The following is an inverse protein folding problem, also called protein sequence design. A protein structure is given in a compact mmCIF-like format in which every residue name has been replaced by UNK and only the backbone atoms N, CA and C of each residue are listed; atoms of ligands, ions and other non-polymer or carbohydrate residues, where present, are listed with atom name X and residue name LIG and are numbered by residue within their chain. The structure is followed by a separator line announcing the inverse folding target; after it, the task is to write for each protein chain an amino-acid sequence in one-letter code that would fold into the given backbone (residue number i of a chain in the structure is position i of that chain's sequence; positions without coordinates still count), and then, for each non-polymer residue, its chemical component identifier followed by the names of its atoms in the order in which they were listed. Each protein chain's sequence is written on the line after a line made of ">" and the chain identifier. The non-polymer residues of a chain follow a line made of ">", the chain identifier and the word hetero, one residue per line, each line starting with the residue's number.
data_IF_926305661082
#
_entry.id   IF_926305661082
#
_cell.length_a   1.000
_cell.length_b   1.000
_cell.length_c   1.000
_cell.angle_alpha   90.00
_cell.angle_beta   90.00
_cell.angle_gamma   90.00
#
_symmetry.space_group_name_H-M   'P 1'
#
loop_
_entity.id
_entity.type
_entity.pdbx_description
1 polymer ?
#
# COMPACT_ATOMS: atom_id res chain seq x y z
N UNK A 1 -1.15 -33.59 90.62
CA UNK A 1 -2.63 -32.15 90.25
C UNK A 1 -1.86 -31.97 88.63
N UNK A 2 -3.11 -32.32 87.73
CA UNK A 2 -2.82 -31.87 86.31
C UNK A 2 -2.85 -30.04 86.47
N UNK A 3 -2.21 -29.47 85.43
CA UNK A 3 -2.19 -29.65 83.94
C UNK A 3 -1.47 -28.52 83.41
N UNK A 4 -0.03 -29.46 82.00
CA UNK A 4 -0.12 -28.32 80.78
C UNK A 4 0.89 -27.28 80.53
N UNK A 5 2.38 -27.55 80.74
CA UNK A 5 2.57 -27.32 78.34
C UNK A 5 2.12 -25.67 78.19
N UNK A 6 2.53 -25.16 77.24
CA UNK A 6 4.37 -24.35 77.17
C UNK A 6 4.19 -23.04 76.96
N UNK A 7 5.64 -22.38 76.12
CA UNK A 7 7.29 -22.89 76.33
C UNK A 7 7.83 -21.72 76.22
N UNK A 8 9.10 -21.62 75.92
CA UNK A 8 9.98 -20.92 75.41
C UNK A 8 10.06 -20.13 73.94
N UNK A 9 10.89 -18.91 73.83
CA UNK A 9 12.05 -18.23 74.47
C UNK A 9 12.28 -17.38 73.40
N UNK A 10 12.79 -16.28 73.96
CA UNK A 10 14.55 -15.95 72.69
C UNK A 10 13.92 -14.63 71.48
N UNK A 11 14.50 -13.65 71.30
CA UNK A 11 14.38 -11.90 71.32
C UNK A 11 15.22 -11.88 69.49
N UNK A 12 15.53 -10.44 69.66
CA UNK A 12 14.74 -9.45 68.71
C UNK A 12 14.82 -8.93 67.44
N UNK A 13 14.81 -8.11 66.61
CA UNK A 13 15.20 -7.25 65.94
C UNK A 13 14.48 -6.55 65.72
N UNK A 14 14.97 -4.87 65.55
CA UNK A 14 14.27 -3.54 65.08
C UNK A 14 14.10 -3.22 63.98
N UNK A 15 13.98 -2.72 62.82
CA UNK A 15 13.70 -1.88 62.01
C UNK A 15 12.61 -0.69 61.70
N UNK A 16 12.94 0.26 61.46
CA UNK A 16 12.74 1.51 61.42
C UNK A 16 12.29 1.71 59.90
N UNK A 17 10.95 1.87 59.31
CA UNK A 17 10.10 2.27 58.01
C UNK A 17 10.68 3.71 57.91
N UNK A 18 11.24 4.18 56.68
CA UNK A 18 11.79 5.26 56.57
C UNK A 18 10.92 5.25 55.09
N UNK A 19 9.80 5.74 55.03
CA UNK A 19 9.09 5.90 53.99
C UNK A 19 9.79 7.46 53.12
N UNK A 20 10.74 7.23 52.00
CA UNK A 20 11.05 8.08 51.28
C UNK A 20 9.92 8.45 50.10
N UNK A 21 9.15 10.19 49.64
CA UNK A 21 8.41 10.24 48.85
C UNK A 21 9.53 10.13 47.36
N UNK A 22 8.93 9.42 46.74
CA UNK A 22 8.91 9.26 45.47
C UNK A 22 8.20 10.17 44.97
N UNK A 23 9.09 10.98 44.04
CA UNK A 23 7.98 12.09 43.24
C UNK A 23 8.12 11.42 41.95
N UNK A 24 6.80 11.13 41.52
CA UNK A 24 6.20 10.61 40.33
C UNK A 24 6.45 11.75 39.35
N UNK A 25 7.47 11.71 38.39
CA UNK A 25 7.33 13.05 37.61
C UNK A 25 6.51 11.71 36.01
N UNK A 26 5.26 12.66 35.83
CA UNK A 26 4.34 12.05 34.95
C UNK A 26 5.49 12.42 34.14
N UNK A 27 5.48 11.41 33.40
CA UNK A 27 5.94 10.93 31.67
C UNK A 27 5.15 12.03 30.64
N UNK A 28 5.39 12.82 29.97
CA UNK A 28 4.48 13.17 28.86
C UNK A 28 4.21 11.92 27.87
N UNK A 29 2.85 12.21 27.55
CA UNK A 29 1.72 11.37 27.12
C UNK A 29 2.61 11.25 25.75
N UNK A 30 3.58 10.56 25.43
CA UNK A 30 3.97 10.52 23.91
C UNK A 30 3.23 9.40 23.55
N UNK A 31 1.73 9.03 23.88
CA UNK A 31 1.09 8.75 22.58
C UNK A 31 0.90 9.22 21.39
N UNK A 32 1.72 9.26 20.83
CA UNK A 32 2.09 8.96 19.23
C UNK A 32 2.07 8.10 18.57
N UNK A 33 0.73 7.15 18.26
CA UNK A 33 0.54 6.21 17.63
C UNK A 33 1.51 6.02 16.67
N UNK A 34 2.50 5.30 16.37
CA UNK A 34 3.18 5.22 15.23
C UNK A 34 1.99 5.11 14.08
N UNK A 35 1.92 6.09 13.17
CA UNK A 35 1.44 6.41 11.41
C UNK A 35 2.29 5.09 11.08
N UNK A 36 1.96 3.51 11.21
CA UNK A 36 2.35 2.53 10.33
C UNK A 36 2.15 3.17 8.75
N UNK A 37 3.34 3.47 8.06
CA UNK A 37 3.26 4.02 6.87
C UNK A 37 2.24 3.63 5.68
N UNK A 38 1.57 3.75 4.68
CA UNK A 38 0.73 3.36 3.53
C UNK A 38 1.64 2.91 2.76
N UNK A 39 1.24 1.54 2.28
CA UNK A 39 1.98 1.13 1.32
C UNK A 39 1.00 0.87 -0.06
N UNK A 40 1.70 1.07 -1.03
CA UNK A 40 0.29 1.27 -2.48
C UNK A 40 1.38 -0.01 -3.45
N UNK A 41 0.91 -0.56 -3.81
CA UNK A 41 1.03 -1.57 -4.54
C UNK A 41 0.49 -1.48 -6.11
N UNK A 42 0.97 -0.82 -7.09
CA UNK A 42 0.94 -0.49 -8.63
C UNK A 42 0.95 -1.46 -9.66
N UNK A 43 0.09 -2.65 -10.25
CA UNK A 43 -0.08 -3.28 -11.47
C UNK A 43 0.11 -2.86 -12.05
N UNK A 44 0.26 -3.18 -13.63
CA UNK A 44 0.31 -1.59 -14.61
C UNK A 44 0.41 -2.21 -15.83
N UNK A 45 -0.36 -2.86 -16.37
CA UNK A 45 -0.62 -3.45 -18.01
C UNK A 45 0.10 -2.48 -18.96
N UNK A 46 0.82 -2.45 -19.63
CA UNK A 46 1.66 -1.39 -20.32
C UNK A 46 1.85 -1.76 -21.58
N UNK A 47 0.82 -2.85 -22.50
CA UNK A 47 0.05 -3.12 -23.52
C UNK A 47 -1.37 -2.22 -23.26
N UNK A 48 -2.01 -2.54 -22.59
CA UNK A 48 -3.74 -1.67 -21.97
C UNK A 48 -3.33 -0.48 -21.43
N UNK A 49 -1.93 0.03 -20.81
CA UNK A 49 -2.01 1.38 -20.63
C UNK A 49 -0.71 1.53 -20.62
N UNK A 50 0.00 2.04 -21.91
CA UNK A 50 1.52 2.32 -22.46
C UNK A 50 1.68 3.29 -21.86
N UNK A 51 2.56 3.39 -20.85
CA UNK A 51 3.69 4.84 -20.83
C UNK A 51 2.87 6.03 -21.43
N UNK A 52 2.99 7.09 -21.31
CA UNK A 52 3.53 8.78 -21.83
C UNK A 52 4.76 8.59 -22.35
N UNK A 53 4.92 9.13 -23.88
CA UNK A 53 5.77 8.96 -24.70
C UNK A 53 6.94 10.16 -24.09
N UNK A 54 6.15 10.99 -23.47
CA UNK A 54 6.47 12.75 -23.13
C UNK A 54 6.68 12.67 -21.90
N UNK A 55 6.43 11.58 -21.13
CA UNK A 55 7.17 11.74 -19.35
C UNK A 55 8.36 10.89 -19.18
N UNK A 56 9.42 11.46 -18.34
CA UNK A 56 10.28 10.60 -17.50
C UNK A 56 9.98 9.72 -16.54
N UNK A 57 9.99 8.49 -16.74
CA UNK A 57 10.18 7.70 -15.41
C UNK A 57 9.99 8.29 -14.24
N UNK A 58 10.92 9.45 -13.59
CA UNK A 58 10.66 10.13 -12.53
C UNK A 58 9.11 10.74 -12.57
N UNK A 59 8.98 11.76 -14.01
CA UNK A 59 7.09 12.10 -13.73
C UNK A 59 6.57 11.52 -13.85
N UNK A 60 6.56 10.28 -13.95
CA UNK A 60 5.17 8.83 -14.04
C UNK A 60 5.17 8.39 -12.88
N UNK A 61 6.36 8.58 -11.91
CA UNK A 61 6.31 7.99 -10.45
C UNK A 61 5.55 8.86 -9.80
N UNK A 62 5.58 10.17 -9.96
CA UNK A 62 5.48 11.10 -9.06
C UNK A 62 3.86 11.79 -9.26
N UNK A 63 3.43 11.55 -10.72
CA UNK A 63 2.41 11.99 -10.90
C UNK A 63 1.13 10.16 -10.57
N UNK A 64 1.79 9.26 -10.37
CA UNK A 64 1.26 8.01 -10.08
C UNK A 64 0.96 8.12 -8.55
N UNK A 65 1.70 9.10 -8.14
CA UNK A 65 2.08 9.09 -5.85
C UNK A 65 0.49 10.50 -6.38
N UNK A 66 1.02 11.73 -6.91
CA UNK A 66 0.00 12.40 -7.04
C UNK A 66 -1.47 11.90 -7.43
N UNK A 67 -1.92 11.59 -8.53
CA UNK A 67 -3.25 9.87 -8.78
C UNK A 67 -3.56 9.90 -7.68
N UNK A 68 -2.62 8.92 -6.61
CA UNK A 68 -3.37 8.23 -5.78
C UNK A 68 -3.73 9.19 -4.42
N UNK A 69 -2.64 10.40 -4.40
CA UNK A 69 -3.30 11.43 -3.06
C UNK A 69 -4.77 11.96 -3.69
N UNK A 70 -5.05 11.71 -4.84
CA UNK A 70 -6.67 12.29 -5.63
C UNK A 70 -7.16 11.36 -4.98
N UNK A 71 -6.88 10.09 -4.76
CA UNK A 71 -7.89 9.07 -4.04
C UNK A 71 -8.14 8.93 -2.73
N UNK A 72 -7.28 9.89 -2.33
CA UNK A 72 -7.51 9.57 -0.88
C UNK A 72 -6.25 9.12 -0.07
N UNK A 73 -5.22 8.50 -0.76
CA UNK A 73 -4.18 7.74 -0.34
C UNK A 73 -3.18 8.89 0.92
N UNK A 74 -2.58 8.76 1.38
CA UNK A 74 -1.19 9.31 1.81
C UNK A 74 -0.48 9.67 0.98
N UNK A 75 0.15 11.06 0.68
CA UNK A 75 1.26 10.97 -0.09
C UNK A 75 2.46 10.71 0.69
N UNK A 76 2.48 10.20 1.83
CA UNK A 76 3.74 10.27 2.76
C UNK A 76 3.83 8.62 2.42
N UNK A 77 3.35 7.62 1.47
CA UNK A 77 3.15 6.32 1.39
C UNK A 77 4.21 5.68 0.86
N UNK A 78 4.89 4.10 1.20
CA UNK A 78 5.86 3.78 0.11
C UNK A 78 5.00 2.92 -1.39
N UNK A 79 5.86 3.81 -2.48
CA UNK A 79 4.82 3.31 -3.48
C UNK A 79 5.66 2.26 -4.32
N UNK A 80 5.44 0.96 -4.45
CA UNK A 80 5.74 0.12 -5.15
C UNK A 80 4.54 0.14 -6.88
N UNK A 81 5.53 0.12 -7.93
CA UNK A 81 5.14 0.13 -9.16
C UNK A 81 5.85 -1.04 -9.87
N UNK A 82 5.23 -1.77 -9.99
CA UNK A 82 5.36 -3.31 -11.28
C UNK A 82 4.64 -3.11 -12.72
N UNK A 83 5.36 -2.82 -13.55
CA UNK A 83 5.26 -2.88 -15.12
C UNK A 83 5.35 -3.55 -15.79
N UNK A 84 4.11 -4.32 -16.57
CA UNK A 84 4.31 -5.36 -17.22
C UNK A 84 4.54 -4.67 -18.68
N UNK A 85 5.65 -5.62 -19.24
CA UNK A 85 5.95 -4.72 -20.60
C UNK A 85 5.91 -6.20 -21.75
N UNK A 86 5.73 -6.11 -22.58
CA UNK A 86 5.85 -7.12 -23.67
C UNK A 86 7.65 -7.42 -23.97
N UNK A 87 7.70 -8.38 -24.81
CA UNK A 87 8.89 -7.95 -25.34
C UNK A 87 9.28 -7.65 -26.50
N UNK A 88 10.92 -6.57 -26.55
CA UNK A 88 10.90 -5.56 -27.04
C UNK A 88 9.72 -4.53 -27.12
N UNK A 89 9.39 -4.20 -26.24
CA UNK A 89 8.00 -2.90 -25.87
C UNK A 89 9.13 -1.76 -25.47
N UNK A 90 10.34 -2.02 -24.32
CA UNK A 90 10.93 -1.50 -23.87
C UNK A 90 12.55 -1.56 -24.68
N UNK A 91 13.32 -0.85 -24.62
CA UNK A 91 14.74 -1.56 -25.09
C UNK A 91 15.14 -1.50 -23.39
N UNK A 92 16.57 -2.61 -23.18
CA UNK A 92 17.31 -3.03 -21.96
C UNK A 92 17.91 -1.68 -21.36
N UNK A 93 18.40 -0.69 -22.19
CA UNK A 93 18.82 0.52 -21.49
C UNK A 93 17.61 1.60 -21.25
N UNK A 94 15.93 1.43 -21.65
CA UNK A 94 15.36 2.07 -20.72
C UNK A 94 15.11 1.30 -19.51
N UNK A 95 15.01 0.17 -19.89
CA UNK A 95 14.09 -0.75 -18.58
C UNK A 95 15.21 0.24 -17.07
N UNK A 96 16.82 0.21 -17.41
CA UNK A 96 17.41 0.58 -16.27
C UNK A 96 16.96 2.18 -15.80
N UNK A 97 16.45 2.71 -16.47
CA UNK A 97 16.16 4.15 -16.05
C UNK A 97 14.57 4.12 -15.16
N UNK A 98 13.80 2.99 -16.09
CA UNK A 98 12.96 2.89 -14.57
C UNK A 98 12.94 2.33 -13.54
N UNK A 99 13.83 0.89 -13.39
CA UNK A 99 14.69 1.31 -12.14
C UNK A 99 15.00 1.90 -11.31
N UNK A 100 15.96 2.41 -11.89
CA UNK A 100 16.43 3.85 -11.22
C UNK A 100 14.96 4.90 -10.47
N UNK A 101 14.50 4.98 -11.23
CA UNK A 101 13.04 5.56 -11.19
C UNK A 101 11.82 4.75 -10.08
N UNK A 102 12.36 3.55 -9.73
CA UNK A 102 11.52 2.75 -8.14
C UNK A 102 10.09 2.08 -9.00
N UNK A 103 10.52 2.24 -10.69
CA UNK A 103 9.26 0.96 -11.68
C UNK A 103 10.54 0.02 -11.91
N UNK A 104 9.49 -1.08 -10.85
CA UNK A 104 9.76 -2.32 -11.78
C UNK A 104 9.41 -2.92 -13.45
N UNK A 105 10.27 -3.01 -14.58
CA UNK A 105 9.81 -3.80 -15.62
C UNK A 105 10.17 -5.17 -15.48
N UNK A 106 8.50 -5.77 -15.55
CA UNK A 106 8.33 -7.27 -15.72
C UNK A 106 7.96 -7.40 -17.21
N UNK A 107 8.96 -8.35 -17.77
CA UNK A 107 8.49 -9.17 -19.43
C UNK A 107 7.09 -10.07 -18.56
N UNK A 108 6.13 -9.23 -19.97
CA UNK A 108 4.76 -9.92 -20.06
C UNK A 108 4.76 -11.40 -21.01
N UNK A 109 4.35 -12.25 -20.39
CA UNK A 109 4.04 -13.39 -20.99
C UNK A 109 3.26 -13.43 -22.12
N UNK A 110 3.24 -14.16 -22.92
CA UNK A 110 2.12 -13.64 -24.52
C UNK A 110 1.05 -14.18 -24.00
N UNK A 111 0.46 -15.07 -23.51
CA UNK A 111 -0.64 -15.91 -23.33
C UNK A 111 -1.47 -15.15 -22.45
N UNK A 112 -2.35 -15.21 -22.23
CA UNK A 112 -3.60 -14.42 -21.82
C UNK A 112 -3.82 -15.15 -20.08
N UNK A 113 -3.59 -16.37 -19.92
CA UNK A 113 -3.75 -17.42 -19.21
C UNK A 113 -2.53 -17.04 -18.31
N UNK A 114 -1.63 -17.02 -18.51
CA UNK A 114 -0.19 -16.85 -17.62
C UNK A 114 -0.19 -15.42 -17.27
N UNK A 115 -0.74 -14.41 -18.30
CA UNK A 115 -0.55 -12.70 -17.78
C UNK A 115 -0.83 -12.74 -16.95
N UNK A 116 -2.05 -13.25 -16.19
CA UNK A 116 -3.06 -12.52 -15.45
C UNK A 116 -2.62 -13.38 -13.88
N UNK A 117 -2.03 -14.38 -14.46
CA UNK A 117 -1.45 -15.41 -13.45
C UNK A 117 0.03 -15.35 -12.77
N UNK A 118 0.76 -14.47 -13.55
CA UNK A 118 2.42 -13.55 -12.95
C UNK A 118 1.47 -12.75 -12.12
N UNK A 119 0.78 -11.86 -12.58
CA UNK A 119 -0.07 -10.65 -11.80
C UNK A 119 -0.73 -11.25 -10.47
N UNK A 120 -1.08 -12.33 -10.68
CA UNK A 120 -1.56 -12.79 -9.12
C UNK A 120 -0.32 -12.96 -8.14
N UNK A 121 0.49 -13.73 -8.69
CA UNK A 121 1.71 -14.20 -7.82
C UNK A 121 2.52 -12.97 -7.62
N UNK A 122 2.43 -11.70 -8.35
CA UNK A 122 3.44 -10.64 -8.30
C UNK A 122 2.48 -10.01 -6.72
N UNK A 123 0.99 -9.59 -7.16
CA UNK A 123 -0.03 -8.88 -6.45
C UNK A 123 0.08 -9.63 -4.49
N UNK A 124 0.50 -11.11 -4.78
CA UNK A 124 0.19 -12.05 -3.86
C UNK A 124 2.03 -12.03 -3.19
N UNK A 125 2.90 -11.78 -4.06
CA UNK A 125 4.33 -11.83 -3.08
C UNK A 125 4.70 -10.63 -2.74
N UNK A 126 3.91 -9.24 -3.52
CA UNK A 126 3.87 -7.86 -2.99
C UNK A 126 3.13 -7.61 -1.29
N UNK A 127 2.07 -8.23 -1.35
CA UNK A 127 0.82 -8.68 -0.16
C UNK A 127 2.04 -8.97 1.03
N UNK A 128 2.56 -10.12 0.59
CA UNK A 128 3.64 -10.82 1.95
C UNK A 128 4.72 -10.51 2.10
N UNK A 129 5.71 -9.46 1.34
CA UNK A 129 6.66 -9.00 1.88
C UNK A 129 6.52 -7.77 2.17
N UNK A 130 5.03 -6.92 2.03
CA UNK A 130 4.33 -6.08 3.03
C UNK A 130 3.75 -6.07 4.35
N UNK A 131 4.10 -7.90 4.36
CA UNK A 131 3.34 -8.22 5.75
C UNK A 131 3.94 -7.54 7.45
N UNK A 132 4.99 -6.58 7.17
CA UNK A 132 5.70 -6.29 8.08
C UNK A 132 4.62 -4.99 8.84
N UNK A 133 3.66 -4.31 8.02
CA UNK A 133 2.68 -3.49 7.87
C UNK A 133 1.24 -3.40 8.42
N UNK A 134 0.56 -3.14 8.97
CA UNK A 134 -0.67 -3.57 9.52
C UNK A 134 -1.50 -3.41 7.99
N UNK A 135 -2.48 -4.65 8.39
CA UNK A 135 -3.23 -4.83 7.21
C UNK A 135 -4.59 -3.26 6.80
N UNK A 136 -4.39 -2.83 7.93
CA UNK A 136 -5.15 -1.55 7.52
C UNK A 136 -4.45 -0.49 6.27
N UNK A 137 -3.38 -1.03 6.51
CA UNK A 137 -1.89 0.09 5.54
C UNK A 137 -2.12 0.24 4.41
N UNK A 138 -2.30 -1.40 3.69
CA UNK A 138 -1.98 -1.57 2.31
C UNK A 138 -3.48 -1.00 1.28
N UNK A 139 -2.53 -0.81 0.15
CA UNK A 139 -3.61 -0.39 -0.60
C UNK A 139 -3.03 -1.18 -2.28
N UNK A 140 -3.84 -1.25 -2.97
CA UNK A 140 -3.50 -2.12 -4.47
C UNK A 140 -4.21 -1.39 -5.43
N UNK A 141 -3.42 -0.78 -6.49
CA UNK A 141 -4.49 -0.71 -7.79
C UNK A 141 -3.69 -1.45 -9.25
N UNK A 142 -4.70 -1.81 -9.76
CA UNK A 142 -4.73 -2.73 -11.28
C UNK A 142 -4.99 -1.85 -12.22
N UNK A 143 -4.03 -1.81 -13.18
CA UNK A 143 -4.61 -0.66 -14.30
C UNK A 143 -4.27 -2.07 -15.87
N UNK A 144 -5.43 -2.80 -15.81
CA UNK A 144 -5.97 -3.76 -16.76
C UNK A 144 -7.31 -3.30 -17.28
N UNK A 145 -7.13 -3.86 -18.85
CA UNK A 145 -8.05 -3.48 -19.05
C UNK A 145 -8.95 -5.01 -19.61
N UNK A 146 -8.08 -6.39 -19.40
CA UNK A 146 -8.53 -7.79 -19.25
C UNK A 146 -9.25 -8.44 -18.02
N UNK A 147 -9.49 -7.30 -17.14
CA UNK A 147 -10.20 -7.64 -15.79
C UNK A 147 -11.20 -8.04 -15.95
N UNK A 148 -11.76 -9.29 -16.41
CA UNK A 148 -13.43 -9.88 -17.23
C UNK A 148 -13.96 -10.34 -15.27
N UNK A 149 -15.55 -9.81 -16.09
CA UNK A 149 -16.08 -10.11 -14.98
C UNK A 149 -16.62 -11.62 -14.69
N UNK A 150 -16.10 -12.58 -13.49
CA UNK A 150 -16.11 -13.74 -13.15
C UNK A 150 -14.96 -14.23 -13.35
N UNK A 151 -14.34 -13.99 -13.74
CA UNK A 151 -12.68 -14.68 -13.93
C UNK A 151 -12.20 -15.02 -12.77
N UNK A 152 -10.87 -16.02 -13.09
CA UNK A 152 -10.66 -16.04 -12.06
C UNK A 152 -9.42 -15.16 -11.17
N UNK A 153 -9.07 -14.24 -12.33
CA UNK A 153 -8.49 -12.89 -11.51
C UNK A 153 -9.26 -11.81 -11.24
N UNK A 154 -10.54 -11.93 -11.38
CA UNK A 154 -11.28 -10.83 -10.82
C UNK A 154 -11.68 -11.76 -9.48
N UNK A 155 -11.84 -12.62 -9.02
CA UNK A 155 -11.78 -13.63 -8.20
C UNK A 155 -11.15 -13.18 -6.92
N UNK A 156 -9.67 -13.36 -7.48
CA UNK A 156 -8.40 -13.23 -6.97
C UNK A 156 -8.29 -11.89 -6.46
N UNK A 157 -8.55 -10.81 -7.15
CA UNK A 157 -9.03 -9.35 -6.69
C UNK A 157 -9.84 -8.98 -5.85
N UNK A 158 -11.07 -9.51 -6.23
CA UNK A 158 -11.94 -9.53 -4.98
C UNK A 158 -11.75 -10.17 -3.78
N UNK A 159 -10.35 -11.25 -3.61
CA UNK A 159 -10.35 -11.65 -2.14
C UNK A 159 -8.91 -10.55 -1.29
N UNK A 160 -8.19 -10.22 -2.37
CA UNK A 160 -7.23 -8.77 -1.93
C UNK A 160 -7.94 -7.51 -0.98
N UNK A 161 -9.50 -7.60 -1.25
CA UNK A 161 -10.45 -6.33 -0.32
C UNK A 161 -10.44 -7.26 0.75
N UNK A 162 -9.58 -8.33 1.64
CA UNK A 162 -9.50 -8.77 2.51
C UNK A 162 -7.87 -8.40 3.59
N UNK A 163 -6.93 -8.40 3.23
CA UNK A 163 -5.84 -7.64 3.21
C UNK A 163 -5.53 -6.01 3.29
N UNK A 164 -6.16 -5.75 1.83
CA UNK A 164 -6.17 -4.53 1.66
C UNK A 164 -7.31 -3.08 2.03
N UNK A 165 -7.05 -2.10 2.38
CA UNK A 165 -7.75 -1.22 2.59
C UNK A 165 -8.60 -0.51 1.58
N UNK A 166 -7.82 -0.15 0.72
CA UNK A 166 -8.59 -0.22 -0.98
C UNK A 166 -8.07 -0.98 -1.98
N UNK A 167 -8.75 -1.56 -2.94
CA UNK A 167 -8.41 -1.94 -4.12
C UNK A 167 -9.20 -1.55 -5.25
N UNK A 168 -8.17 -0.34 -6.25
CA UNK A 168 -8.53 0.12 -7.52
C UNK A 168 -8.17 -0.32 -8.35
N UNK A 169 -9.24 -0.48 -9.66
CA UNK A 169 -9.15 -1.21 -10.74
C UNK A 169 -9.94 -0.69 -11.95
N UNK A 170 -9.14 -0.52 -12.94
CA UNK A 170 -9.64 0.38 -14.58
C UNK A 170 -10.99 -0.07 -14.75
N UNK A 171 -11.59 0.55 -15.25
CA UNK A 171 -12.73 0.79 -15.66
C UNK A 171 -12.66 0.57 -17.61
N UNK A 172 -13.45 -0.70 -17.84
CA UNK A 172 -13.46 -0.78 -19.34
C UNK A 172 -14.87 -1.21 -20.03
N UNK A 173 -15.96 -1.95 -18.99
CA UNK A 173 -17.56 -2.15 -19.68
C UNK A 173 -18.56 -1.35 -18.26
N UNK A 174 -19.60 -1.55 -18.90
CA UNK A 174 -20.84 -0.71 -18.56
C UNK A 174 -21.35 -1.36 -16.82
N UNK A 175 -21.67 -1.20 -15.81
CA UNK A 175 -22.18 -1.90 -14.95
C UNK A 175 -23.43 -2.28 -14.11
N UNK A 176 -23.48 -3.74 -14.08
CA UNK A 176 -24.06 -4.11 -12.45
C UNK A 176 -23.63 -3.57 -11.20
N UNK A 177 -24.47 -3.09 -10.76
CA UNK A 177 -24.59 -2.49 -9.14
C UNK A 177 -23.58 -3.94 -8.26
N UNK A 178 -22.50 -3.83 -8.20
CA UNK A 178 -21.60 -4.71 -7.29
C UNK A 178 -21.66 -4.54 -5.82
N UNK A 179 -21.83 -4.86 -4.37
CA UNK A 179 -22.06 -4.31 -2.96
C UNK A 179 -20.66 -4.85 -2.68
N UNK A 180 -19.43 -5.42 -3.32
CA UNK A 180 -18.03 -5.45 -2.67
C UNK A 180 -17.65 -3.78 -2.36
N UNK A 181 -18.38 -3.38 -0.95
CA UNK A 181 -17.80 -2.16 -0.40
C UNK A 181 -16.51 -1.32 -0.65
N UNK A 182 -15.25 -2.60 -1.03
CA UNK A 182 -13.86 -1.81 -1.06
C UNK A 182 -13.30 -1.87 -2.62
N UNK A 183 -13.99 -2.68 -3.74
CA UNK A 183 -13.11 -2.65 -4.62
C UNK A 183 -14.09 -1.63 -5.32
N UNK A 184 -12.99 -0.11 -5.86
CA UNK A 184 -13.32 0.93 -6.08
C UNK A 184 -12.66 0.63 -7.77
N UNK A 185 -13.57 1.42 -8.91
CA UNK A 185 -13.53 1.33 -9.75
C UNK A 185 -13.52 2.62 -10.15
N UNK A 186 -11.31 2.93 -10.65
CA UNK A 186 -11.41 4.27 -11.30
C UNK A 186 -11.39 4.26 -12.51
N UNK A 187 -10.92 6.05 -13.25
CA UNK A 187 -10.66 5.99 -14.50
C UNK A 187 -9.22 6.85 -14.30
N UNK A 188 -8.42 6.02 -14.86
CA UNK A 188 -6.72 5.96 -14.13
C UNK A 188 -6.57 7.05 -15.60
N UNK A 189 -5.90 8.48 -15.04
CA UNK A 189 -5.02 9.51 -16.48
C UNK A 189 -4.19 10.19 -14.99
N UNK A 190 -2.92 9.99 -16.04
CA UNK A 190 -1.69 10.89 -15.10
C UNK A 190 -2.31 12.90 -15.47
N UNK A 191 -2.38 13.19 -14.08
CA UNK A 191 -2.22 14.63 -14.18
C UNK A 191 -1.47 15.15 -15.49
N UNK A 192 -2.04 15.75 -16.27
CA UNK A 192 -1.51 17.12 -17.25
C UNK A 192 -1.35 17.93 -16.23
N UNK A 193 0.08 18.76 -16.52
CA UNK A 193 0.14 20.35 -15.68
C UNK A 193 -0.93 21.14 -16.31
N UNK A 194 -1.70 21.91 -15.27
CA UNK A 194 -2.56 22.83 -16.43
C UNK A 194 -1.66 23.74 -16.77
N UNK A 195 -1.99 23.55 -18.49
CA UNK A 195 -1.17 24.82 -18.91
C UNK A 195 -1.95 26.44 -18.59
N UNK A 196 -0.41 26.94 -18.64
CA UNK A 196 -0.99 27.98 -18.06
C UNK A 196 -1.95 29.44 -18.60
N UNK A 197 -2.36 29.99 -17.22
CA UNK A 197 -3.64 30.53 -17.50
C UNK A 197 -3.75 31.80 -18.61
N UNK A 198 -2.63 31.87 -19.52
CA UNK A 198 -2.26 33.13 -20.32
C UNK A 198 -2.56 32.95 -21.80
N UNK A 199 -2.92 32.19 -22.93
CA UNK A 199 -3.47 32.64 -24.04
C UNK A 199 -4.69 32.71 -24.39
N UNK A 200 -5.80 33.24 -23.08
CA UNK A 200 -7.16 33.58 -23.43
C UNK A 200 -7.77 34.76 -23.64
N UNK A 201 -6.09 35.67 -23.76
CA UNK A 201 -6.16 37.17 -23.52
C UNK A 201 -5.90 37.93 -24.98
N UNK A 202 -5.75 36.80 -26.25
CA UNK A 202 -5.32 37.54 -27.50
C UNK A 202 -6.47 37.51 -28.52
N UNK A 203 -7.82 37.04 -28.00
CA UNK A 203 -8.35 36.83 -29.06
C UNK A 203 -10.41 37.07 -28.36
N UNK A 204 -10.12 38.87 -28.01
CA UNK A 204 -11.84 39.19 -27.93
C UNK A 204 -11.36 40.67 -28.37
#
# INVERSE_FOLDING_TARGET
>A
PNRFLLSKTQSPTSKRSMASPVKTVAMPDCSVEPIDPECIGVFWDLVDFPFPKDLSPALIYDKTRLFLESLGCSGDCDLSIIAYANDGQLDDKSVGVYQDARISIVPRLEDRRSRYRSTCVDIALWEVDMCNYDFHAKNLMVLSKEIEKESFFFKFLQSMACPCHHVFLTLDHDPPPSRARRLERIRFSLPLEPKSREESLYYS
#
